data_IF_107373834608
#
_entry.id   IF_107373834608
#
_cell.length_a   1.000
_cell.length_b   1.000
_cell.length_c   1.000
_cell.angle_alpha   90.00
_cell.angle_beta   90.00
_cell.angle_gamma   90.00
#
_symmetry.space_group_name_H-M   'P 1'
#
loop_
_entity.id
_entity.type
_entity.pdbx_description
1 polymer ?
#
# COMPACT_ATOMS: atom_id res chain seq x y z
N UNK A 1 5.25 0.93 27.03
CA UNK A 1 5.11 0.06 25.33
C UNK A 1 6.33 0.92 24.15
N UNK A 2 7.37 0.41 23.80
CA UNK A 2 8.05 1.13 22.93
C UNK A 2 7.40 0.45 21.98
N UNK A 3 7.42 1.66 20.84
CA UNK A 3 6.78 1.90 19.61
C UNK A 3 7.21 2.86 18.53
N UNK A 4 9.06 2.54 19.25
CA UNK A 4 10.05 3.34 18.50
C UNK A 4 10.29 3.37 16.99
N UNK A 5 9.91 2.20 16.16
CA UNK A 5 10.49 1.75 14.98
C UNK A 5 9.62 2.50 14.14
N UNK A 6 9.97 3.40 13.52
CA UNK A 6 9.55 4.23 12.01
C UNK A 6 9.07 3.00 11.37
N UNK A 7 7.61 3.37 10.39
CA UNK A 7 7.48 2.52 9.05
C UNK A 7 8.93 3.14 8.21
N UNK A 8 9.39 1.70 7.75
CA UNK A 8 10.63 2.26 6.91
C UNK A 8 10.16 2.22 5.59
N UNK A 9 10.40 3.33 4.89
CA UNK A 9 10.15 3.18 3.23
C UNK A 9 11.36 2.72 2.29
N UNK A 10 10.55 1.98 1.34
CA UNK A 10 10.98 1.09 0.60
C UNK A 10 12.12 1.93 -0.61
N UNK A 11 12.00 2.93 -0.47
CA UNK A 11 13.13 4.10 -1.30
C UNK A 11 13.69 4.84 -0.36
N UNK A 12 13.01 5.54 0.59
CA UNK A 12 13.46 7.01 1.27
C UNK A 12 13.91 6.47 2.87
N UNK A 13 14.13 5.40 3.33
CA UNK A 13 14.63 4.99 4.40
C UNK A 13 13.34 5.25 5.41
N UNK A 14 13.89 5.57 6.60
CA UNK A 14 12.98 5.74 8.25
C UNK A 14 13.02 6.80 8.63
N UNK A 15 14.38 7.57 8.10
CA UNK A 15 14.35 9.01 8.33
C UNK A 15 14.70 10.59 7.69
N UNK A 16 13.64 11.50 7.90
CA UNK A 16 14.06 12.49 6.73
C UNK A 16 15.61 13.08 7.05
N UNK A 17 15.86 13.48 5.90
CA UNK A 17 16.97 13.95 5.27
C UNK A 17 17.23 15.41 4.55
N UNK A 18 18.19 16.23 5.50
CA UNK A 18 17.93 17.38 4.43
C UNK A 18 18.44 17.55 3.06
N UNK A 19 17.01 18.28 2.41
CA UNK A 19 17.09 18.16 0.83
C UNK A 19 18.68 19.16 0.32
N UNK A 20 18.91 20.04 0.82
CA UNK A 20 20.40 20.89 0.31
C UNK A 20 19.42 22.35 0.00
N UNK A 21 18.26 22.02 -0.05
CA UNK A 21 17.56 23.34 -0.90
C UNK A 21 17.44 24.66 0.39
N UNK A 22 17.96 25.57 0.06
CA UNK A 22 17.85 26.89 0.88
C UNK A 22 16.58 27.80 0.95
N UNK A 23 15.25 27.17 1.68
CA UNK A 23 14.02 27.88 1.60
C UNK A 23 14.01 28.16 2.86
N UNK A 24 13.25 29.62 2.81
CA UNK A 24 13.16 30.09 3.98
C UNK A 24 11.79 29.25 4.64
N UNK A 25 11.82 29.41 6.03
CA UNK A 25 10.76 28.71 6.99
C UNK A 25 9.97 28.94 6.60
N UNK A 26 9.68 30.43 6.80
CA UNK A 26 8.24 31.34 6.19
C UNK A 26 7.47 31.14 4.94
N UNK A 27 8.29 31.06 3.97
CA UNK A 27 7.85 30.01 2.42
C UNK A 27 6.99 28.95 2.38
N UNK A 28 7.74 27.80 3.48
CA UNK A 28 7.59 26.45 3.51
C UNK A 28 6.30 26.25 4.06
N UNK A 29 5.97 27.21 5.52
CA UNK A 29 5.13 27.40 6.31
C UNK A 29 3.90 27.30 5.53
N UNK A 30 3.87 28.51 4.82
CA UNK A 30 2.67 29.27 3.76
C UNK A 30 2.50 28.23 2.73
N UNK A 31 3.60 27.48 2.46
CA UNK A 31 2.87 26.19 1.38
C UNK A 31 2.24 25.12 1.84
N UNK A 32 2.34 24.76 3.10
CA UNK A 32 1.87 23.86 3.60
C UNK A 32 0.94 24.35 4.72
N UNK A 33 -0.25 25.06 4.25
CA UNK A 33 -1.18 24.95 5.55
C UNK A 33 -2.15 23.96 5.38
N UNK A 34 -2.42 23.40 4.50
CA UNK A 34 -2.97 22.33 3.92
C UNK A 34 -2.39 20.76 5.59
N UNK A 35 -1.10 21.28 6.30
CA UNK A 35 -0.71 20.32 7.41
C UNK A 35 -0.30 21.10 7.90
N UNK A 36 -0.82 22.30 8.79
CA UNK A 36 -0.83 23.27 9.78
C UNK A 36 -0.63 22.60 11.03
N UNK A 37 -1.69 21.34 11.64
CA UNK A 37 -1.56 20.65 12.26
C UNK A 37 -1.03 19.35 12.31
N UNK A 38 0.51 19.36 11.16
CA UNK A 38 1.02 18.09 11.10
C UNK A 38 2.79 18.67 11.86
N UNK A 39 3.28 17.97 12.30
CA UNK A 39 4.55 17.69 12.06
C UNK A 39 5.40 17.82 11.21
N UNK A 40 6.17 18.80 10.81
CA UNK A 40 6.98 19.28 9.26
C UNK A 40 8.66 18.58 9.53
N UNK A 41 9.05 18.44 8.72
CA UNK A 41 10.68 19.24 8.51
C UNK A 41 10.88 19.84 7.51
N UNK A 42 11.55 21.20 8.55
CA UNK A 42 11.54 22.39 6.91
C UNK A 42 12.56 21.86 6.20
N UNK A 43 13.75 21.55 6.68
CA UNK A 43 15.01 21.26 5.92
C UNK A 43 14.89 20.58 5.01
N UNK A 44 14.02 19.45 4.68
CA UNK A 44 13.96 18.53 3.84
C UNK A 44 12.84 19.16 2.69
N UNK A 45 12.70 20.48 2.80
CA UNK A 45 11.95 21.13 1.71
C UNK A 45 12.35 21.19 0.48
N UNK A 46 11.48 20.62 -0.41
CA UNK A 46 11.86 20.61 -2.00
C UNK A 46 11.09 21.51 -3.37
N UNK A 47 10.90 21.92 -3.85
CA UNK A 47 10.36 22.73 -5.02
C UNK A 47 9.33 21.71 -5.98
N UNK A 48 8.10 22.25 -5.58
CA UNK A 48 6.91 21.74 -6.14
C UNK A 48 7.39 22.44 -7.63
N UNK A 49 6.77 21.82 -8.92
CA UNK A 49 6.36 21.83 -10.33
C UNK A 49 4.75 22.45 -10.57
N UNK A 50 4.18 23.32 -10.21
CA UNK A 50 3.14 23.76 -10.44
C UNK A 50 2.43 23.46 -11.82
N UNK A 51 2.86 23.15 -13.05
CA UNK A 51 2.70 22.67 -13.96
C UNK A 51 2.07 21.38 -14.42
N UNK A 52 2.44 20.87 -13.42
CA UNK A 52 2.34 19.49 -13.17
C UNK A 52 1.47 18.85 -12.19
N UNK A 53 0.75 19.66 -11.32
CA UNK A 53 -0.12 19.96 -10.13
C UNK A 53 -1.36 19.62 -11.17
N UNK A 54 -2.58 18.51 -10.58
CA UNK A 54 -3.86 18.78 -10.56
C UNK A 54 -4.48 20.32 -10.74
N UNK A 55 -5.06 20.63 -11.44
CA UNK A 55 -5.79 22.04 -11.11
C UNK A 55 -6.70 22.13 -10.00
N UNK A 56 -6.70 22.53 -9.01
CA UNK A 56 -7.04 22.85 -7.60
C UNK A 56 -6.99 24.54 -7.20
N UNK A 57 -8.01 25.18 -6.53
CA UNK A 57 -8.13 26.55 -5.63
C UNK A 57 -6.81 26.63 -4.87
N UNK A 58 -6.19 25.99 -4.29
CA UNK A 58 -4.81 25.57 -3.34
C UNK A 58 -3.73 25.47 -4.16
N UNK A 59 -2.43 25.65 -4.56
CA UNK A 59 -1.17 24.79 -5.51
C UNK A 59 -0.02 24.52 -4.18
N UNK A 60 0.52 23.73 -3.69
CA UNK A 60 1.36 23.39 -3.13
C UNK A 60 3.26 23.85 -3.63
N UNK A 61 3.67 24.74 -3.50
CA UNK A 61 4.97 25.17 -4.11
C UNK A 61 6.20 24.75 -3.27
N UNK A 62 6.07 23.72 -2.60
CA UNK A 62 7.07 23.78 -1.61
C UNK A 62 6.45 22.16 -0.94
N UNK A 63 7.12 20.88 -1.32
CA UNK A 63 6.81 19.27 -0.41
C UNK A 63 7.38 19.61 0.88
N UNK A 64 7.35 19.16 2.12
CA UNK A 64 8.29 18.79 2.97
C UNK A 64 7.70 17.45 3.83
N UNK A 65 8.83 16.92 4.65
CA UNK A 65 8.87 15.44 4.51
C UNK A 65 7.78 16.19 6.16
N UNK A 66 6.53 14.94 6.44
CA UNK A 66 5.39 15.56 7.19
C UNK A 66 5.92 13.74 8.07
N UNK A 67 5.27 13.62 9.29
CA UNK A 67 5.18 13.18 10.20
C UNK A 67 3.87 12.71 10.14
N UNK A 68 3.47 11.42 10.38
CA UNK A 68 2.09 10.75 9.84
C UNK A 68 2.41 9.03 11.14
N UNK A 69 0.41 9.72 11.36
CA UNK A 69 0.52 8.41 11.91
C UNK A 69 -0.21 7.43 11.46
N UNK A 70 -0.18 6.01 10.74
CA UNK A 70 -1.03 5.12 10.29
C UNK A 70 -2.34 5.01 10.27
N UNK A 71 -3.77 5.01 9.90
CA UNK A 71 -5.03 5.06 10.55
C UNK A 71 -5.49 3.41 10.77
N UNK A 72 -4.37 2.52 9.87
CA UNK A 72 -4.50 1.07 9.97
C UNK A 72 -3.46 0.30 11.24
N UNK A 73 -2.32 0.51 10.95
CA UNK A 73 -1.48 -0.03 12.17
C UNK A 73 -0.86 0.42 12.62
N UNK A 74 -1.20 1.90 13.11
CA UNK A 74 -1.05 3.18 14.19
C UNK A 74 0.19 3.52 14.41
N UNK A 75 1.38 2.88 13.88
CA UNK A 75 2.54 3.38 13.94
C UNK A 75 2.51 4.14 12.80
N UNK A 76 3.79 5.20 13.70
CA UNK A 76 4.45 6.45 13.08
C UNK A 76 5.41 6.08 11.48
N UNK A 77 5.13 7.07 10.64
CA UNK A 77 6.02 7.02 9.31
C UNK A 77 6.03 8.58 8.82
N UNK A 78 7.00 8.54 7.78
CA UNK A 78 6.88 9.71 7.46
C UNK A 78 6.79 9.75 5.73
N UNK A 79 5.79 10.78 5.33
CA UNK A 79 5.29 11.04 4.08
C UNK A 79 6.54 11.97 3.69
N UNK A 80 7.48 11.49 2.72
CA UNK A 80 8.17 12.06 2.29
C UNK A 80 8.09 13.13 1.18
N UNK A 81 8.57 14.48 1.20
CA UNK A 81 8.61 15.65 0.19
C UNK A 81 8.65 14.84 -0.91
N UNK A 82 9.88 13.93 -1.48
CA UNK A 82 9.93 13.37 -2.83
C UNK A 82 9.12 12.34 -3.16
N UNK A 83 8.34 11.72 -2.22
CA UNK A 83 7.40 10.85 -2.44
C UNK A 83 5.63 11.59 -2.19
N UNK A 84 5.26 13.06 -1.63
CA UNK A 84 4.31 13.99 -2.54
C UNK A 84 4.87 14.36 -3.60
N UNK A 85 5.61 14.58 -4.13
CA UNK A 85 6.37 14.89 -5.65
C UNK A 85 5.92 14.64 -6.57
N UNK A 86 6.16 12.80 -5.82
CA UNK A 86 5.61 11.93 -6.88
C UNK A 86 3.92 11.91 -6.97
N UNK A 87 3.63 11.78 -6.26
CA UNK A 87 1.99 11.67 -6.07
C UNK A 87 1.14 12.39 -6.33
N UNK A 88 1.51 14.09 -6.97
CA UNK A 88 0.65 14.89 -7.16
C UNK A 88 1.12 15.51 -8.47
N UNK A 89 2.37 15.26 -8.74
CA UNK A 89 2.83 15.60 -10.03
C UNK A 89 2.87 14.59 -11.30
N UNK A 90 3.64 13.53 -10.60
CA UNK A 90 3.18 12.14 -11.59
C UNK A 90 2.25 11.09 -11.68
N UNK A 91 1.23 11.15 -10.35
CA UNK A 91 0.12 10.12 -10.02
C UNK A 91 -0.95 10.74 -10.58
N UNK A 92 -1.09 12.18 -10.56
CA UNK A 92 -2.31 12.89 -10.69
C UNK A 92 -3.04 13.02 -9.46
N UNK A 93 -2.69 12.82 -8.12
CA UNK A 93 -3.23 12.87 -6.92
C UNK A 93 -3.78 14.41 -6.88
N UNK A 94 -4.92 14.86 -6.20
CA UNK A 94 -5.73 15.84 -6.05
C UNK A 94 -4.75 16.10 -4.48
N UNK A 95 -3.95 17.25 -4.15
CA UNK A 95 -3.15 18.20 -2.90
C UNK A 95 -4.22 17.60 -1.77
N UNK A 96 -5.18 17.72 -1.49
CA UNK A 96 -6.52 17.06 -0.40
C UNK A 96 -6.53 15.49 -0.39
N UNK A 97 -5.75 14.58 -1.11
CA UNK A 97 -6.17 12.78 -0.98
C UNK A 97 -5.37 12.86 0.49
N UNK A 98 -3.92 13.35 1.03
CA UNK A 98 -3.81 13.18 1.89
C UNK A 98 -2.96 11.82 2.19
N UNK A 99 -1.64 11.34 2.66
CA UNK A 99 -1.02 10.26 3.12
C UNK A 99 -1.73 9.63 4.57
N UNK A 100 -2.27 8.93 4.61
CA UNK A 100 -3.22 8.53 5.77
C UNK A 100 -2.79 6.82 6.13
N UNK A 101 -2.08 6.06 5.64
CA UNK A 101 -2.03 5.04 5.48
C UNK A 101 -0.35 4.58 5.53
N UNK A 102 0.71 4.30 6.29
CA UNK A 102 1.79 3.99 5.74
C UNK A 102 2.25 3.22 4.61
N UNK A 103 3.23 3.23 4.55
CA UNK A 103 4.25 2.55 3.01
C UNK A 103 4.18 1.14 2.83
N UNK A 104 3.60 0.42 3.68
CA UNK A 104 3.39 -1.43 4.17
C UNK A 104 2.03 -1.49 3.92
N UNK A 105 1.36 -0.69 4.75
CA UNK A 105 -0.38 -0.73 4.36
C UNK A 105 -0.97 -0.22 3.12
N UNK A 106 -0.11 0.40 2.36
CA UNK A 106 -0.94 0.96 1.24
C UNK A 106 -0.16 -0.29 0.21
N UNK A 107 0.74 -1.19 0.24
CA UNK A 107 1.38 -2.00 -0.93
C UNK A 107 0.35 -2.98 -0.16
N UNK A 108 0.14 -3.69 0.98
CA UNK A 108 -0.93 -4.54 1.48
C UNK A 108 -2.53 -4.46 0.76
N UNK A 109 -2.86 -3.01 0.89
CA UNK A 109 -4.00 -2.90 0.36
C UNK A 109 -4.01 -2.90 -1.18
N UNK A 110 -3.27 -2.44 -1.53
CA UNK A 110 -3.18 -2.98 -3.29
C UNK A 110 -3.07 -4.13 -3.33
N UNK A 111 -2.10 -4.98 -2.76
CA UNK A 111 -1.62 -6.28 -3.37
C UNK A 111 -2.78 -7.19 -2.99
N UNK A 112 -4.03 -6.91 -1.72
CA UNK A 112 -5.51 -7.46 -1.35
C UNK A 112 -6.48 -7.07 -2.83
N UNK A 113 -6.02 -5.97 -3.26
CA UNK A 113 -7.04 -5.29 -3.98
C UNK A 113 -6.92 -5.87 -5.74
N UNK A 114 -5.81 -6.85 -5.85
CA UNK A 114 -5.23 -6.89 -6.84
C UNK A 114 -5.84 -8.52 -7.03
N UNK A 115 -4.87 -9.11 -5.52
CA UNK A 115 -5.54 -10.47 -5.56
C UNK A 115 -6.71 -10.84 -5.89
N UNK A 116 -7.58 -10.19 -4.84
CA UNK A 116 -9.40 -9.73 -4.97
C UNK A 116 -9.88 -10.31 -6.35
N UNK A 117 -9.61 -8.85 -7.19
CA UNK A 117 -10.10 -8.92 -8.17
C UNK A 117 -9.38 -10.26 -9.30
N UNK A 118 -8.44 -10.66 -9.30
CA UNK A 118 -7.72 -11.80 -10.03
C UNK A 118 -8.72 -13.47 -9.60
N UNK A 119 -8.83 -13.08 -7.80
CA UNK A 119 -9.84 -13.90 -7.96
C UNK A 119 -11.67 -14.29 -7.93
N UNK A 120 -11.81 -12.90 -8.04
CA UNK A 120 -13.20 -12.63 -8.52
C UNK A 120 -13.55 -13.18 -9.79
N UNK A 121 -12.04 -12.95 -10.89
CA UNK A 121 -12.46 -12.76 -12.02
C UNK A 121 -12.24 -14.18 -12.51
N UNK A 122 -11.14 -15.56 -11.50
CA UNK A 122 -11.08 -16.26 -11.97
C UNK A 122 -12.33 -17.44 -11.45
N UNK A 123 -13.13 -17.18 -10.27
CA UNK A 123 -14.06 -17.98 -9.82
C UNK A 123 -15.51 -18.02 -11.04
N UNK A 124 -15.19 -16.50 -11.04
CA UNK A 124 -16.59 -16.37 -12.36
C UNK A 124 -16.54 -17.50 -13.69
N UNK A 125 -15.25 -18.18 -14.14
CA UNK A 125 -14.83 -18.44 -15.13
C UNK A 125 -15.35 -20.26 -15.06
N UNK A 126 -15.98 -21.02 -16.29
CA UNK A 126 -16.62 -22.06 -16.20
C UNK A 126 -15.85 -22.92 -16.84
N UNK A 127 -14.81 -22.59 -17.56
CA UNK A 127 -13.41 -23.38 -17.53
C UNK A 127 -12.08 -22.47 -16.93
N UNK A 128 -11.22 -23.11 -16.50
CA UNK A 128 -10.03 -22.74 -15.60
C UNK A 128 -9.00 -24.05 -16.39
N UNK A 129 -7.97 -23.46 -16.98
CA UNK A 129 -6.69 -23.94 -17.07
C UNK A 129 -6.06 -24.54 -15.67
N UNK A 130 -5.02 -25.27 -16.04
CA UNK A 130 -4.47 -25.84 -14.73
C UNK A 130 -3.55 -24.64 -14.20
N UNK A 131 -2.50 -24.18 -15.12
CA UNK A 131 -1.89 -22.61 -14.39
C UNK A 131 -2.87 -21.91 -13.76
N UNK A 132 -4.53 -21.16 -14.70
CA UNK A 132 -5.22 -20.51 -14.09
C UNK A 132 -5.93 -21.07 -12.98
N UNK A 133 -5.94 -22.34 -12.35
CA UNK A 133 -6.30 -22.78 -11.44
C UNK A 133 -5.13 -22.59 -10.28
N UNK A 134 -4.02 -23.00 -10.49
CA UNK A 134 -2.64 -22.43 -9.43
C UNK A 134 -2.48 -21.46 -8.83
N UNK A 135 -3.11 -20.11 -10.09
CA UNK A 135 -2.97 -18.95 -10.04
C UNK A 135 -4.13 -18.54 -8.94
N UNK A 136 -5.55 -19.08 -8.97
CA UNK A 136 -6.64 -19.12 -8.15
C UNK A 136 -6.44 -19.51 -6.78
N UNK A 137 -5.78 -20.91 -6.55
CA UNK A 137 -5.17 -21.24 -5.33
C UNK A 137 -4.06 -20.38 -4.91
N UNK A 138 -3.01 -19.63 -5.26
CA UNK A 138 -2.61 -18.70 -4.31
C UNK A 138 -3.21 -18.00 -4.18
N UNK A 139 -4.47 -17.07 -4.26
CA UNK A 139 -5.28 -15.93 -4.46
C UNK A 139 -5.60 -16.48 -3.26
N UNK A 140 -6.66 -17.53 -3.22
CA UNK A 140 -7.39 -17.98 -2.02
C UNK A 140 -6.85 -18.40 -0.81
N UNK A 141 -5.80 -18.89 -0.50
CA UNK A 141 -4.59 -18.79 0.28
C UNK A 141 -4.15 -17.64 0.88
N UNK A 142 -3.42 -16.59 0.11
CA UNK A 142 -3.25 -15.46 0.34
C UNK A 142 -4.71 -14.62 1.41
N UNK A 143 -5.74 -14.79 0.17
CA UNK A 143 -6.82 -14.02 1.35
C UNK A 143 -7.36 -14.82 1.94
N UNK A 144 -7.35 -15.75 2.77
CA UNK A 144 -7.67 -16.59 3.53
C UNK A 144 -6.39 -16.50 4.82
N UNK A 145 -5.41 -16.39 4.61
CA UNK A 145 -4.66 -16.16 5.11
C UNK A 145 -4.67 -14.69 6.38
N UNK A 146 -5.29 -13.39 5.36
CA UNK A 146 -5.28 -12.25 5.54
C UNK A 146 -6.31 -12.44 5.81
N UNK A 147 -7.73 -12.91 6.45
CA UNK A 147 -8.92 -13.16 6.84
C UNK A 147 -10.33 -12.48 6.27
N UNK A 148 -9.44 -12.17 4.47
CA UNK A 148 -10.51 -11.88 4.23
C UNK A 148 -11.42 -12.59 3.09
N UNK A 149 -10.99 -13.68 2.95
CA UNK A 149 -11.98 -15.10 2.69
C UNK A 149 -12.10 -15.05 3.98
N UNK A 150 -13.46 -15.76 4.07
CA UNK A 150 -14.40 -16.54 5.50
C UNK A 150 -14.60 -17.93 4.98
N UNK A 151 -15.40 -17.68 4.00
CA UNK A 151 -16.16 -19.10 3.64
C UNK A 151 -14.90 -20.54 3.57
N UNK A 152 -15.23 -21.43 4.31
CA UNK A 152 -14.19 -22.60 4.45
C UNK A 152 -14.83 -23.88 3.65
N UNK A 153 -16.28 -23.91 3.43
CA UNK A 153 -16.39 -25.00 1.82
C UNK A 153 -16.15 -23.99 0.71
N UNK A 154 -16.31 -22.65 0.49
CA UNK A 154 -15.63 -22.73 -0.74
C UNK A 154 -14.14 -22.77 -0.89
N UNK A 155 -13.43 -22.54 0.36
CA UNK A 155 -11.96 -23.10 0.38
C UNK A 155 -12.03 -24.15 0.09
N UNK A 156 -12.84 -25.81 0.85
CA UNK A 156 -13.01 -26.94 0.96
C UNK A 156 -12.83 -27.11 -0.20
N UNK A 157 -13.76 -26.37 -1.72
CA UNK A 157 -14.27 -26.91 -3.30
C UNK A 157 -13.28 -26.78 -3.61
N UNK A 158 -12.23 -25.72 -3.56
CA UNK A 158 -10.74 -25.58 -4.25
C UNK A 158 -9.98 -26.63 -4.17
N UNK A 159 -9.86 -26.42 -2.87
CA UNK A 159 -8.63 -27.39 -2.19
C UNK A 159 -9.41 -28.75 -3.05
N UNK A 160 -10.40 -29.81 -3.16
CA UNK A 160 -10.81 -30.67 -3.63
C UNK A 160 -10.59 -30.73 -4.98
N UNK A 161 -10.55 -29.66 -5.95
CA UNK A 161 -10.08 -29.67 -7.30
C UNK A 161 -8.96 -29.23 -7.43
N UNK A 162 -7.93 -28.92 -6.69
CA UNK A 162 -6.62 -28.74 -6.92
C UNK A 162 -6.13 -30.22 -6.66
N UNK A 163 -6.46 -30.92 -5.32
CA UNK A 163 -5.88 -32.12 -5.08
C UNK A 163 -6.22 -33.06 -6.67
N UNK A 164 -7.00 -32.94 -7.23
CA UNK A 164 -7.45 -33.78 -8.56
C UNK A 164 -7.16 -33.05 -9.45
N UNK A 165 -7.05 -31.68 -10.42
CA UNK A 165 -5.86 -31.65 -11.28
C UNK A 165 -4.78 -31.49 -10.94
N UNK A 166 -4.40 -30.85 -10.35
CA UNK A 166 -2.92 -30.25 -9.82
C UNK A 166 -2.35 -30.60 -8.71
N UNK A 167 -2.23 -32.22 -8.46
CA UNK A 167 -1.93 -32.62 -6.82
C UNK A 167 -0.28 -32.50 -6.73
N UNK A 168 0.00 -32.67 -7.59
CA UNK A 168 2.00 -32.11 -7.35
C UNK A 168 2.20 -30.97 -7.52
N UNK A 169 1.55 -30.30 -7.77
CA UNK A 169 2.11 -28.46 -7.98
C UNK A 169 2.26 -27.53 -6.79
N UNK A 170 3.10 -26.79 -7.00
CA UNK A 170 3.59 -26.43 -5.43
C UNK A 170 2.08 -25.30 -4.67
N UNK A 171 1.72 -24.82 -5.53
CA UNK A 171 0.14 -23.93 -4.61
C UNK A 171 -0.70 -25.03 -4.07
N UNK A 172 -0.91 -26.79 -4.93
CA UNK A 172 -1.86 -27.50 -4.32
C UNK A 172 -1.23 -27.94 -3.05
N UNK A 173 0.39 -28.21 -2.60
CA UNK A 173 1.05 -28.37 -1.51
C UNK A 173 1.15 -27.57 -0.23
N UNK A 174 1.18 -26.09 -0.59
CA UNK A 174 0.79 -24.98 0.27
C UNK A 174 -0.30 -25.36 0.62
N UNK A 175 -1.46 -24.88 -0.29
CA UNK A 175 -2.62 -25.12 0.36
C UNK A 175 -3.34 -26.11 1.71
N UNK A 176 -2.67 -27.10 1.31
CA UNK A 176 -2.80 -28.14 2.00
C UNK A 176 -2.28 -28.17 3.57
N UNK A 177 -1.04 -27.26 3.71
CA UNK A 177 -0.09 -26.70 4.73
C UNK A 177 -1.40 -25.55 5.61
N UNK A 178 -1.86 -24.96 5.31
CA UNK A 178 -2.90 -24.50 5.75
C UNK A 178 -3.87 -25.35 7.18
N UNK A 179 -3.60 -24.47 8.43
CA UNK A 179 -3.87 -24.96 9.66
C UNK A 179 -5.98 -26.03 9.68
N UNK A 180 -6.31 -24.79 8.85
CA UNK A 180 -7.83 -25.21 8.39
C UNK A 180 -7.72 -27.08 8.10
N UNK A 181 -6.48 -27.22 7.72
CA UNK A 181 -6.79 -28.72 7.36
C UNK A 181 -5.52 -29.11 7.62
N UNK A 182 -4.45 -29.68 8.25
CA UNK A 182 -4.08 -29.94 9.77
C UNK A 182 -4.91 -30.51 10.73
N UNK A 183 -5.14 -31.69 10.11
CA UNK A 183 -5.74 -32.26 11.34
C UNK A 183 -4.57 -33.13 12.03
#
# INVERSE_FOLDING_TARGET
MNYDEFVWHPRYTDASKPSGHNIPLKKVKASCIAHSNETIYPDSAIPANLDKQTPSCVQIHYYVDILKQCTKCKRKFIFFAQEQKFWYEELGFVIYAGCSSCPECRKFKQKTRHTFQRYSGLVSRNELSDESLAFLVDDVIFLWQNKILKNEHKLGRIKNIAIERIPNHEATRRLLELPVFRK
#
